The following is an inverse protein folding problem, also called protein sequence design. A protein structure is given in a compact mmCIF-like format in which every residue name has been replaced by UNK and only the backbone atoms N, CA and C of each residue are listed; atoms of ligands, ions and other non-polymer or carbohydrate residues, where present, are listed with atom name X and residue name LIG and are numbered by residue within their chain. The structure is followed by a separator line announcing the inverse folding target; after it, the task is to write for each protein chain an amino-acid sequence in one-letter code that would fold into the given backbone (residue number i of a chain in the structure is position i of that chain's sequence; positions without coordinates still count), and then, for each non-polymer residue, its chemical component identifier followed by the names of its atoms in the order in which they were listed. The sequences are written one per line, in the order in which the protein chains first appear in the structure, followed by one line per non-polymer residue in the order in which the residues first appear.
data_IF_879010661069
#
_entry.id   IF_879010661069
#
_cell.length_a   1.000
_cell.length_b   1.000
_cell.length_c   1.000
_cell.angle_alpha   90.00
_cell.angle_beta   90.00
_cell.angle_gamma   90.00
#
_symmetry.space_group_name_H-M   'P 1'
#
loop_
_entity.id
_entity.type
_entity.pdbx_description
1 polymer ?
#
# COMPACT_ATOMS: atom_id res chain seq x y z
N UNK A 1 -0.30 5.64 -0.68
CA UNK A 1 0.11 4.46 0.18
C UNK A 1 -1.33 4.08 1.23
N UNK A 2 -1.37 2.70 1.24
CA UNK A 2 -2.20 2.63 1.88
C UNK A 2 -2.78 3.02 3.26
N UNK A 3 -3.41 2.98 3.95
CA UNK A 3 -3.83 3.26 5.27
C UNK A 3 -5.03 2.17 6.36
N UNK A 4 -5.09 2.87 7.55
CA UNK A 4 -5.78 1.92 8.12
C UNK A 4 -6.54 2.78 8.60
N UNK A 5 -7.90 2.28 8.49
CA UNK A 5 -9.23 2.80 9.30
C UNK A 5 -9.77 2.45 10.39
N UNK A 6 -9.17 3.22 11.62
CA UNK A 6 -9.70 2.29 13.05
C UNK A 6 -10.65 1.73 13.28
N UNK A 7 -10.68 0.87 13.65
CA UNK A 7 -11.92 0.14 13.80
C UNK A 7 -12.83 -0.94 13.03
N UNK A 8 -12.02 -0.54 11.64
CA UNK A 8 -13.35 -1.04 10.54
C UNK A 8 -11.78 -2.01 10.10
N UNK A 9 -11.32 -1.91 8.95
CA UNK A 9 -10.27 -2.71 8.04
C UNK A 9 -9.05 -1.50 8.14
N UNK A 10 -8.08 -2.96 7.62
CA UNK A 10 -6.81 -2.29 6.62
C UNK A 10 -7.22 -1.66 5.13
N UNK A 11 -7.07 -0.80 4.59
CA UNK A 11 -7.13 -1.03 3.26
C UNK A 11 -6.07 -1.19 2.04
N UNK A 12 -6.63 -1.03 0.86
CA UNK A 12 -5.96 -1.57 -0.02
C UNK A 12 -5.62 -0.84 -1.23
N UNK A 13 -6.03 0.89 -1.03
CA UNK A 13 -6.31 1.66 -2.17
C UNK A 13 -4.87 2.67 -1.80
N UNK A 14 -4.26 3.19 -3.27
CA UNK A 14 -3.44 3.68 -3.10
C UNK A 14 -3.64 5.02 -3.80
N UNK A 15 -3.31 6.60 -2.98
CA UNK A 15 -3.68 7.47 -3.30
C UNK A 15 -2.31 8.57 -3.36
N UNK A 16 -2.12 8.92 -4.54
CA UNK A 16 -0.98 10.28 -4.78
C UNK A 16 -1.49 11.59 -4.71
N UNK A 17 -0.86 12.04 -3.79
CA UNK A 17 -0.49 13.88 -3.57
C UNK A 17 0.03 14.57 -4.35
N UNK A 18 -0.24 15.51 -5.17
CA UNK A 18 -0.02 16.38 -6.04
C UNK A 18 0.38 17.72 -4.85
N UNK A 19 1.19 17.99 -4.92
CA UNK A 19 1.40 19.33 -4.06
C UNK A 19 1.37 20.48 -4.55
N UNK A 20 1.57 20.95 -6.02
CA UNK A 20 1.35 22.02 -7.45
C UNK A 20 -0.20 22.62 -7.08
N UNK A 21 -1.20 21.32 -7.15
CA UNK A 21 -2.82 21.61 -6.82
C UNK A 21 -3.62 20.98 -5.48
N UNK A 22 -2.27 20.87 -4.83
CA UNK A 22 -2.72 20.54 -3.21
C UNK A 22 -4.12 19.80 -3.11
N UNK A 23 -3.88 18.65 -4.06
CA UNK A 23 -5.28 17.47 -4.36
C UNK A 23 -4.42 16.05 -4.21
N UNK A 24 -5.44 15.16 -3.71
CA UNK A 24 -5.28 13.96 -3.78
C UNK A 24 -5.82 12.88 -5.13
N UNK A 25 -4.90 12.16 -5.85
CA UNK A 25 -5.70 11.41 -6.76
C UNK A 25 -5.78 10.13 -6.51
N UNK A 26 -6.78 9.42 -6.49
CA UNK A 26 -6.68 8.12 -6.49
C UNK A 26 -5.90 7.32 -7.62
N UNK A 27 -5.50 6.26 -7.47
CA UNK A 27 -4.71 5.44 -8.09
C UNK A 27 -5.70 4.38 -8.41
N UNK A 28 -5.25 3.84 -9.86
CA UNK A 28 -5.75 2.69 -10.50
C UNK A 28 -5.55 1.18 -9.95
N UNK A 29 -4.07 1.44 -9.79
CA UNK A 29 -3.98 0.08 -8.63
C UNK A 29 -3.94 0.10 -7.72
N UNK A 30 -4.10 -1.33 -7.05
CA UNK A 30 -4.70 -1.53 -5.67
C UNK A 30 -3.91 -2.71 -5.15
N UNK A 31 -3.15 -2.68 -3.83
CA UNK A 31 -2.46 -3.90 -3.31
C UNK A 31 -3.39 -4.96 -3.50
N UNK A 32 -2.95 -6.16 -4.03
CA UNK A 32 -3.46 -7.36 -4.04
C UNK A 32 -4.38 -8.06 -2.30
N UNK A 33 -3.74 -7.58 -1.80
CA UNK A 33 -4.56 -7.90 -0.56
C UNK A 33 -4.07 -6.76 0.53
N UNK A 34 -5.51 -6.21 1.44
CA UNK A 34 -5.41 -5.07 2.47
C UNK A 34 -4.19 -4.98 3.65
N UNK A 35 -3.53 -3.94 3.43
CA UNK A 35 -2.08 -3.68 4.19
C UNK A 35 -2.34 -2.95 5.21
N UNK A 36 -1.94 -2.74 6.60
CA UNK A 36 -1.62 -1.82 7.12
C UNK A 36 -0.13 -1.65 7.83
N UNK A 37 0.01 -0.38 8.12
CA UNK A 37 1.59 -0.09 8.86
C UNK A 37 2.63 -0.83 7.86
N UNK A 38 2.57 -0.38 6.72
CA UNK A 38 3.51 -0.92 5.54
C UNK A 38 4.73 -0.20 5.63
N UNK A 39 5.55 -0.58 5.84
CA UNK A 39 6.86 -0.33 5.19
C UNK A 39 7.10 -0.15 3.92
N UNK A 40 7.95 1.31 3.76
CA UNK A 40 7.27 1.85 1.95
C UNK A 40 9.11 2.53 1.63
N UNK A 41 9.79 1.90 0.76
CA UNK A 41 11.13 2.74 0.30
C UNK A 41 10.44 3.31 -1.60
N UNK A 42 11.11 4.70 -1.45
CA UNK A 42 10.61 4.69 -2.95
C UNK A 42 12.37 4.47 -3.60
N UNK A 43 12.26 4.20 -4.47
CA UNK A 43 14.22 3.87 -5.40
C UNK A 43 13.37 3.92 -6.83
N UNK A 44 14.11 4.88 -7.76
CA UNK A 44 13.76 5.71 -8.88
C UNK A 44 12.35 5.39 -9.27
N UNK A 45 11.78 4.89 -10.12
CA UNK A 45 9.93 4.88 -10.32
C UNK A 45 9.31 3.69 -9.50
N UNK A 46 9.91 2.89 -8.80
CA UNK A 46 9.31 1.92 -8.13
C UNK A 46 8.95 2.37 -6.36
N UNK A 47 7.85 2.30 -6.20
CA UNK A 47 7.84 2.04 -4.48
C UNK A 47 7.68 0.63 -4.22
N UNK A 48 8.74 0.11 -3.06
CA UNK A 48 8.82 -1.07 -2.47
C UNK A 48 7.91 -1.21 -1.26
N UNK A 49 7.54 -2.23 -1.06
CA UNK A 49 6.58 -2.62 0.30
C UNK A 49 7.32 -4.00 0.71
N UNK A 50 7.68 -4.16 2.08
CA UNK A 50 7.95 -5.18 2.49
C UNK A 50 7.14 -5.71 4.23
N UNK A 51 6.61 -6.48 3.98
CA UNK A 51 5.57 -6.79 5.08
C UNK A 51 4.37 -5.86 5.80
N UNK A 52 4.24 -5.30 7.15
CA UNK A 52 3.17 -4.75 7.38
C UNK A 52 2.34 -5.54 8.09
N UNK A 53 1.40 -5.20 8.88
CA UNK A 53 0.01 -5.93 9.53
C UNK A 53 -0.97 -6.37 8.84
N UNK A 54 -1.64 -7.18 8.60
CA UNK A 54 -3.40 -7.55 8.54
C UNK A 54 -4.03 -7.27 9.73
N UNK A 55 -5.70 -7.00 9.78
CA UNK A 55 -6.20 -6.97 10.76
C UNK A 55 -7.27 -8.53 10.74
N UNK A 56 -7.16 -9.18 11.51
CA UNK A 56 -7.80 -10.52 11.19
C UNK A 56 -9.16 -10.31 12.11
N UNK A 57 -9.87 -9.31 12.30
CA UNK A 57 -11.13 -8.80 13.34
C UNK A 57 -11.07 -8.79 14.54
N UNK A 58 -10.02 -8.64 15.30
CA UNK A 58 -9.36 -9.44 16.92
C UNK A 58 -8.09 -8.62 16.67
N UNK A 59 -7.34 -9.09 16.18
CA UNK A 59 -5.82 -8.30 16.59
C UNK A 59 -4.81 -8.02 15.44
N UNK A 60 -4.05 -7.42 15.29
CA UNK A 60 -3.08 -6.94 14.16
C UNK A 60 -2.24 -8.76 14.07
N UNK A 61 -1.73 -8.98 12.80
CA UNK A 61 -0.95 -10.10 12.58
C UNK A 61 0.03 -9.70 11.49
N UNK A 62 0.79 -9.40 11.95
CA UNK A 62 2.11 -9.14 10.97
C UNK A 62 2.20 -10.00 9.73
N UNK A 63 3.08 -9.70 8.39
CA UNK A 63 2.60 -10.48 7.27
C UNK A 63 4.57 -10.20 6.81
N UNK A 64 4.84 -10.93 6.02
CA UNK A 64 6.28 -10.81 5.01
C UNK A 64 5.55 -10.65 3.67
N UNK A 65 4.35 -10.05 3.06
CA UNK A 65 4.52 -9.87 2.29
C UNK A 65 5.29 -8.79 1.05
N UNK A 66 5.67 -8.85 0.22
CA UNK A 66 6.41 -7.68 -0.39
C UNK A 66 5.86 -7.48 -1.66
N UNK A 67 5.64 -5.88 -2.19
CA UNK A 67 4.85 -5.69 -3.06
C UNK A 67 5.94 -4.49 -3.69
N UNK A 68 5.78 -4.64 -5.33
CA UNK A 68 6.35 -3.86 -5.96
C UNK A 68 5.19 -2.83 -6.55
N UNK A 69 5.24 -1.80 -6.35
CA UNK A 69 4.67 -0.55 -7.24
C UNK A 69 5.39 0.23 -8.17
N UNK A 70 4.90 0.37 -9.35
CA UNK A 70 4.84 0.90 -10.77
C UNK A 70 4.29 2.57 -10.71
N UNK A 71 5.04 3.81 -10.33
CA UNK A 71 4.62 4.67 -10.07
C UNK A 71 4.25 5.25 -12.13
N UNK A 72 4.89 4.49 -13.26
CA UNK A 72 4.18 5.05 -14.59
C UNK A 72 3.72 4.16 -14.81
N UNK A 73 3.71 3.07 -14.84
CA UNK A 73 2.73 2.05 -15.63
C UNK A 73 1.50 1.54 -14.49
N UNK A 74 1.23 2.80 -13.03
CA UNK A 74 0.28 2.22 -12.01
C UNK A 74 -0.19 1.07 -12.10
N UNK A 75 0.88 0.25 -12.03
CA UNK A 75 0.30 -1.46 -11.55
C UNK A 75 1.24 -1.79 -10.31
N UNK A 76 0.63 -3.17 -10.16
CA UNK A 76 1.18 -3.93 -8.86
C UNK A 76 1.90 -5.22 -9.33
N UNK A 77 2.59 -5.12 -8.51
CA UNK A 77 3.50 -6.50 -8.76
C UNK A 77 3.61 -7.35 -7.23
N UNK A 78 3.05 -8.74 -6.79
CA UNK A 78 3.89 -9.52 -5.93
C UNK A 78 4.84 -10.13 -5.66
N UNK A 79 5.89 -10.15 -4.81
CA UNK A 79 7.05 -10.30 -4.88
C UNK A 79 6.68 -11.38 -3.96
N UNK A 80 7.00 -12.89 -4.51
CA UNK A 80 7.14 -13.99 -3.41
C UNK A 80 8.16 -14.28 -2.82
N UNK A 81 8.19 -15.20 -1.63
CA UNK A 81 9.06 -14.95 -0.80
C UNK A 81 9.79 -16.04 -0.99
#
# INVERSE_FOLDING_TARGET
MAGFRINTAMTNTIWEFSPGTNTWIQKTATLPVARGYIPTVTYFNFIWTAGGSDWNGTTLVDTNDSFKYDLVADSITTISN
#
